data_IF_350571199147
#
_entry.id   IF_350571199147
#
_cell.length_a   1.000
_cell.length_b   1.000
_cell.length_c   1.000
_cell.angle_alpha   90.00
_cell.angle_beta   90.00
_cell.angle_gamma   90.00
#
_symmetry.space_group_name_H-M   'P 1'
#
loop_
_entity.id
_entity.type
_entity.pdbx_description
1 polymer ?
#
# COMPACT_ATOMS: atom_id res chain seq x y z
N UNK A 1 -15.06 11.49 -7.56
CA UNK A 1 -14.13 11.20 -7.20
C UNK A 1 -13.78 10.45 -6.21
N UNK A 2 -13.54 9.49 -5.79
CA UNK A 2 -13.31 8.67 -4.43
C UNK A 2 -11.82 8.67 -3.83
N UNK A 3 -11.59 9.86 -3.27
CA UNK A 3 -10.48 10.26 -2.63
C UNK A 3 -9.63 9.13 -1.87
N UNK A 4 -8.80 8.04 -2.47
CA UNK A 4 -7.80 7.15 -1.96
C UNK A 4 -7.45 7.30 -0.84
N UNK A 5 -6.95 8.60 -0.37
CA UNK A 5 -7.02 9.32 1.16
C UNK A 5 -8.07 8.69 1.89
N UNK A 6 -9.30 9.23 1.63
CA UNK A 6 -10.95 8.61 2.12
C UNK A 6 -10.92 7.03 2.39
N UNK A 7 -10.29 6.82 1.51
CA UNK A 7 -10.22 4.87 1.21
C UNK A 7 -9.19 4.53 2.46
N UNK A 8 -7.97 5.46 2.37
CA UNK A 8 -7.03 4.82 3.52
C UNK A 8 -7.37 5.34 4.31
N UNK A 9 -8.42 6.11 4.84
CA UNK A 9 -8.97 6.84 6.14
C UNK A 9 -10.02 5.86 6.55
N UNK A 10 -10.63 5.03 5.62
CA UNK A 10 -11.48 4.00 5.99
C UNK A 10 -10.99 2.49 6.20
N UNK A 11 -9.86 2.45 6.41
CA UNK A 11 -9.20 1.64 6.59
C UNK A 11 -9.12 0.98 8.12
N UNK A 12 -10.19 0.28 8.75
CA UNK A 12 -10.12 0.50 10.16
C UNK A 12 -8.87 -0.32 10.47
N UNK A 13 -7.90 -0.21 10.61
CA UNK A 13 -6.58 -1.21 11.07
C UNK A 13 -5.70 -1.17 12.37
N UNK A 14 -5.09 -1.86 12.82
CA UNK A 14 -4.92 -1.77 14.21
C UNK A 14 -3.45 -0.66 14.13
N UNK A 15 -3.81 0.00 15.32
CA UNK A 15 -2.83 1.37 15.41
C UNK A 15 -1.48 1.19 15.01
N UNK A 16 -1.00 -0.26 15.65
CA UNK A 16 0.66 -0.54 15.38
C UNK A 16 1.00 -0.79 13.76
N UNK A 17 0.60 -1.34 13.11
CA UNK A 17 0.39 -1.58 11.84
C UNK A 17 0.35 -0.17 10.84
N UNK A 18 -0.35 0.89 11.33
CA UNK A 18 -0.31 1.89 10.67
C UNK A 18 0.92 2.93 11.10
N UNK A 19 1.11 2.45 12.14
CA UNK A 19 2.67 3.64 12.43
C UNK A 19 3.46 2.79 11.95
N UNK A 20 3.79 1.35 12.20
CA UNK A 20 5.14 1.11 11.13
C UNK A 20 5.20 1.13 9.36
N UNK A 21 3.70 0.81 9.04
CA UNK A 21 3.60 1.36 8.17
C UNK A 21 3.48 2.37 7.71
N UNK A 22 3.59 3.36 8.18
CA UNK A 22 4.00 5.09 8.12
C UNK A 22 5.73 5.17 7.84
N UNK A 23 6.62 4.54 9.10
CA UNK A 23 7.71 4.48 9.09
C UNK A 23 8.28 3.67 7.74
N UNK A 24 7.90 2.61 7.35
CA UNK A 24 8.84 1.93 6.12
C UNK A 24 8.01 2.84 5.21
N UNK A 25 7.04 3.80 5.06
CA UNK A 25 6.71 4.60 3.71
C UNK A 25 7.41 5.79 3.70
N UNK A 26 8.68 5.92 4.81
CA UNK A 26 9.78 7.06 4.18
C UNK A 26 10.96 6.59 3.73
N UNK A 27 11.16 5.09 3.60
CA UNK A 27 12.27 4.76 2.91
C UNK A 27 11.62 3.59 1.82
N UNK A 28 10.20 4.49 1.65
CA UNK A 28 9.77 3.68 0.46
C UNK A 28 10.76 3.47 -1.17
N UNK A 29 11.12 2.38 -2.01
CA UNK A 29 11.32 2.44 -2.94
C UNK A 29 10.54 2.08 -4.27
N UNK A 30 10.19 2.54 -4.87
CA UNK A 30 9.05 1.97 -5.78
C UNK A 30 9.72 0.76 -6.24
N UNK A 31 10.44 0.74 -7.43
CA UNK A 31 11.12 -0.10 -8.26
C UNK A 31 11.14 -1.78 -7.24
N UNK A 32 11.95 -1.90 -5.97
CA UNK A 32 12.20 -2.60 -5.30
C UNK A 32 11.14 -3.22 -4.60
N UNK A 33 10.43 -2.59 -3.96
CA UNK A 33 8.72 -3.01 -3.43
C UNK A 33 8.84 -3.53 -4.44
N UNK A 34 7.78 -2.62 -5.60
CA UNK A 34 6.77 -3.53 -6.50
C UNK A 34 6.90 -4.46 -6.77
N UNK A 35 8.24 -4.85 -7.35
CA UNK A 35 8.72 -6.04 -8.06
C UNK A 35 8.84 -7.07 -7.05
N UNK A 36 8.95 -6.92 -5.57
CA UNK A 36 9.06 -8.08 -4.82
C UNK A 36 7.29 -8.03 -4.07
N UNK A 37 7.07 -7.22 -4.32
CA UNK A 37 5.44 -7.70 -3.29
C UNK A 37 4.71 -8.02 -4.65
N UNK A 38 4.12 -7.77 -5.87
CA UNK A 38 3.68 -8.10 -6.91
C UNK A 38 4.56 -8.70 -7.96
N UNK A 39 5.38 -8.88 -8.23
CA UNK A 39 6.54 -9.67 -8.65
C UNK A 39 6.49 -9.46 -10.37
N UNK A 40 6.30 -7.80 -10.83
CA UNK A 40 6.22 -7.77 -11.78
C UNK A 40 7.55 -7.33 -12.81
N UNK A 41 7.86 -8.08 -13.93
CA UNK A 41 9.27 -7.61 -14.10
C UNK A 41 9.11 -5.87 -15.23
N UNK A 42 7.45 -5.74 -15.06
CA UNK A 42 7.28 -3.89 -15.69
C UNK A 42 6.39 -3.25 -14.92
N UNK A 43 7.13 -2.25 -14.04
CA UNK A 43 5.93 -1.72 -13.15
C UNK A 43 4.96 -0.91 -13.55
N UNK A 44 3.59 -1.43 -13.70
CA UNK A 44 2.27 -0.53 -13.79
C UNK A 44 2.38 0.91 -12.99
N UNK A 45 1.78 1.94 -13.83
CA UNK A 45 1.43 3.76 -13.36
C UNK A 45 0.49 3.07 -11.84
N UNK A 46 1.32 3.99 -10.91
CA UNK A 46 1.10 4.11 -10.16
C UNK A 46 -0.41 4.29 -8.80
N UNK A 47 -1.37 4.90 -10.03
CA UNK A 47 -3.13 4.38 -10.10
C UNK A 47 -3.07 2.89 -9.72
N UNK A 48 -2.71 2.25 -11.16
CA UNK A 48 -2.97 0.61 -11.12
C UNK A 48 -2.15 -0.29 -10.24
N UNK A 49 -1.23 0.07 -9.97
CA UNK A 49 -0.35 -0.17 -8.16
C UNK A 49 -1.29 -0.59 -6.98
N UNK A 50 -1.72 1.01 -7.35
CA UNK A 50 -2.36 0.78 -5.63
C UNK A 50 -3.45 0.10 -5.85
N UNK A 51 -4.21 0.06 -6.89
CA UNK A 51 -5.29 -1.22 -6.71
C UNK A 51 -5.20 -2.44 -6.29
N UNK A 52 -3.94 -2.85 -7.01
CA UNK A 52 -3.24 -4.19 -6.81
C UNK A 52 -3.18 -4.34 -5.47
N UNK A 53 -2.50 -3.28 -5.31
CA UNK A 53 -2.17 -3.19 -3.48
C UNK A 53 -2.85 -3.14 -2.39
N UNK A 54 -3.96 -2.76 -2.50
CA UNK A 54 -5.50 -2.81 -1.96
C UNK A 54 -6.29 -4.40 -1.58
N UNK A 55 -6.47 -4.52 -2.69
CA UNK A 55 -6.65 -6.23 -2.95
C UNK A 55 -5.93 -7.05 -2.39
N UNK A 56 -4.09 -7.00 -2.08
CA UNK A 56 -3.67 -7.65 -1.53
C UNK A 56 -3.67 -7.48 0.24
N UNK A 57 -3.96 -5.89 0.86
CA UNK A 57 -4.36 -5.57 1.64
C UNK A 57 -5.66 -5.75 2.53
N UNK A 58 -6.57 -6.23 1.47
CA UNK A 58 -8.06 -6.86 1.69
C UNK A 58 -7.83 -8.50 2.31
N UNK A 59 -7.13 -9.47 1.84
CA UNK A 59 -6.86 -10.54 1.51
C UNK A 59 -5.82 -10.67 2.88
N UNK A 60 -4.80 -9.85 3.35
CA UNK A 60 -3.84 -10.00 4.48
C UNK A 60 -4.81 -10.05 5.52
N UNK A 61 -5.45 -8.64 5.67
CA UNK A 61 -6.58 -8.01 6.63
C UNK A 61 -7.60 -9.36 7.24
N UNK A 62 -7.70 -9.95 5.71
CA UNK A 62 -8.92 -11.30 6.18
C UNK A 62 -8.09 -12.47 6.94
N UNK A 63 -7.07 -13.22 6.91
CA UNK A 63 -6.09 -13.87 7.05
C UNK A 63 -5.70 -13.34 8.33
N UNK A 64 -5.61 -12.08 8.98
CA UNK A 64 -5.04 -11.65 10.18
C UNK A 64 -6.50 -11.64 10.37
N UNK A 65 -7.74 -11.47 10.50
CA UNK A 65 -9.05 -11.51 11.35
C UNK A 65 -9.37 -13.44 11.66
N UNK A 66 -8.94 -14.28 10.55
CA UNK A 66 -8.89 -15.42 10.83
C UNK A 66 -8.20 -16.26 11.43
N UNK A 67 -6.78 -15.26 11.71
CA UNK A 67 -5.95 -16.20 13.01
C UNK A 67 -5.19 -17.49 11.70
N UNK A 68 -5.30 -17.01 10.69
CA UNK A 68 -4.46 -17.93 9.66
C UNK A 68 -2.78 -17.75 9.85
N UNK A 69 -2.61 -18.87 9.75
CA UNK A 69 -1.12 -19.55 9.72
C UNK A 69 -0.25 -19.00 8.78
N UNK A 70 -0.93 -18.96 7.64
CA UNK A 70 0.17 -18.03 6.55
C UNK A 70 -0.09 -16.89 6.62
N UNK A 71 -0.64 -16.00 7.72
CA UNK A 71 -0.67 -14.91 8.10
C UNK A 71 0.91 -14.13 8.33
N UNK A 72 1.42 -13.01 7.45
CA UNK A 72 2.64 -12.35 7.53
C UNK A 72 2.11 -11.10 8.02
N UNK A 73 2.60 -10.56 9.13
CA UNK A 73 2.75 -9.15 9.81
C UNK A 73 3.55 -8.37 8.99
N UNK A 74 4.61 -8.62 8.87
CA UNK A 74 5.99 -8.28 7.86
C UNK A 74 5.40 -8.04 6.63
N UNK A 75 4.89 -8.96 5.75
CA UNK A 75 4.47 -8.34 4.66
C UNK A 75 3.11 -7.83 4.37
N UNK A 76 1.91 -7.48 5.49
CA UNK A 76 0.88 -6.75 5.71
C UNK A 76 1.64 -4.82 5.81
N UNK A 77 2.34 -5.15 6.84
CA UNK A 77 3.20 -3.76 7.18
C UNK A 77 3.73 -3.13 5.56
N UNK A 78 4.45 -4.15 5.04
CA UNK A 78 5.26 -3.91 3.51
C UNK A 78 4.01 -3.21 2.64
N UNK A 79 3.14 -3.84 2.53
CA UNK A 79 1.87 -3.77 1.26
C UNK A 79 1.48 -2.30 1.62
N UNK A 80 0.71 -1.98 3.24
CA UNK A 80 0.55 -0.38 4.15
C UNK A 80 1.30 0.21 3.72
N UNK A 81 2.49 0.41 3.49
CA UNK A 81 3.86 1.02 3.10
C UNK A 81 3.73 1.17 1.60
N UNK A 82 3.55 0.33 1.25
CA UNK A 82 4.09 0.82 -0.42
C UNK A 82 2.34 1.14 -0.86
N UNK A 83 1.10 1.23 0.12
CA UNK A 83 0.44 1.67 -0.68
C UNK A 83 0.08 3.49 -0.12
N UNK A 84 0.77 3.74 1.05
CA UNK A 84 1.41 5.20 1.13
C UNK A 84 1.98 5.85 0.98
N UNK A 85 3.16 5.09 -0.03
CA UNK A 85 4.46 5.81 -0.82
C UNK A 85 3.16 5.88 -2.58
N UNK A 86 2.79 4.85 -2.77
CA UNK A 86 2.34 5.13 -4.29
C UNK A 86 1.35 6.30 -3.98
N UNK A 87 0.45 6.29 -2.79
CA UNK A 87 -0.60 7.83 -2.64
C UNK A 87 0.14 8.64 -2.84
N UNK A 88 1.50 8.77 -2.42
CA UNK A 88 2.52 10.15 -2.04
C UNK A 88 2.27 10.29 -3.69
N UNK A 89 2.90 9.42 -4.07
CA UNK A 89 3.58 9.71 -5.77
C UNK A 89 2.40 10.03 -6.64
N UNK A 90 1.26 9.20 -6.33
CA UNK A 90 0.21 9.63 -7.69
C UNK A 90 -0.49 11.10 -6.79
N UNK A 91 -0.10 11.44 -5.68
CA UNK A 91 -0.34 13.15 -5.47
C UNK A 91 0.44 14.49 -5.99
N UNK A 92 1.63 13.67 -5.86
CA UNK A 92 2.73 14.25 -6.63
C UNK A 92 2.39 14.13 -8.30
N UNK A 93 2.70 13.41 -8.88
CA UNK A 93 2.10 13.50 -10.12
C UNK A 93 0.72 14.39 -10.37
N UNK A 94 -0.06 14.26 -9.65
CA UNK A 94 -1.77 14.98 -9.97
C UNK A 94 -1.50 16.71 -9.96
N UNK A 95 -0.66 17.00 -8.54
CA UNK A 95 0.02 18.55 -8.80
C UNK A 95 1.17 19.06 -9.89
N UNK A 96 1.87 17.90 -10.14
CA UNK A 96 2.99 18.61 -11.70
C UNK A 96 1.99 18.66 -12.73
N UNK A 97 0.73 18.07 -12.75
CA UNK A 97 0.11 18.25 -14.17
C UNK A 97 -0.60 19.60 -14.16
N UNK A 98 -0.67 20.21 -13.11
CA UNK A 98 -1.74 20.97 -12.54
C UNK A 98 -1.20 23.13 -12.71
N UNK A 99 0.29 23.14 -13.00
CA UNK A 99 0.68 24.09 -13.45
C UNK A 99 1.88 24.15 -14.65
#
# INVERSE_FOLDING_TARGET
MQDILSLLASLRRPRLLIRAARIGADDYRREAHLSRILGYAALPRSGAALMRLVDLEADLDLRRRAEDTAYSIARHVEVLAAIMGEARLLRAGLGAEAV
#
